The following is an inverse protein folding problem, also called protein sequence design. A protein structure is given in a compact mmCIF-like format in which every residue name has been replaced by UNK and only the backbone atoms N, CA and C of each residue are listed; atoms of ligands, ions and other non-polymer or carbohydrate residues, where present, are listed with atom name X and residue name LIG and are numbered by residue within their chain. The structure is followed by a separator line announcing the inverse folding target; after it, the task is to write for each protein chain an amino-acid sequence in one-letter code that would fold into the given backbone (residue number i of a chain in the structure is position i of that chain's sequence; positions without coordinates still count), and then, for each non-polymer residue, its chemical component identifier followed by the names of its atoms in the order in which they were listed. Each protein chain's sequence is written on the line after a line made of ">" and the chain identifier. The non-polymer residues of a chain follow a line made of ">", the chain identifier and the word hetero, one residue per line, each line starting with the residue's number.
data_IF_427126653603
#
_entry.id   IF_427126653603
#
_cell.length_a   1.000
_cell.length_b   1.000
_cell.length_c   1.000
_cell.angle_alpha   90.00
_cell.angle_beta   90.00
_cell.angle_gamma   90.00
#
_symmetry.space_group_name_H-M   'P 1'
#
loop_
_entity.id
_entity.type
_entity.pdbx_description
1 polymer ?
#
# COMPACT_ATOMS: atom_id res chain seq x y z
N UNK A 1 -9.18 10.84 -41.83
CA UNK A 1 -10.12 11.98 -41.12
C UNK A 1 -9.98 12.77 -40.48
N UNK A 2 -10.30 14.16 -40.48
CA UNK A 2 -9.34 15.08 -39.78
C UNK A 2 -10.26 15.12 -38.60
N UNK A 3 -9.80 16.07 -37.87
CA UNK A 3 -9.96 16.14 -36.37
C UNK A 3 -11.62 17.30 -36.62
N UNK A 4 -11.44 18.09 -37.34
CA UNK A 4 -12.53 19.08 -37.84
C UNK A 4 -13.88 18.38 -38.13
N UNK A 5 -13.49 17.34 -38.83
CA UNK A 5 -15.11 16.85 -39.24
C UNK A 5 -15.75 15.94 -37.84
N UNK A 6 -14.82 15.65 -37.01
CA UNK A 6 -15.10 15.21 -35.91
C UNK A 6 -15.66 16.05 -34.81
N UNK A 7 -15.19 17.15 -34.52
CA UNK A 7 -15.59 18.88 -33.84
C UNK A 7 -16.72 18.99 -34.44
N UNK A 8 -16.97 18.74 -35.83
CA UNK A 8 -18.51 19.50 -36.38
C UNK A 8 -19.73 18.27 -36.17
N UNK A 9 -19.14 17.15 -36.15
CA UNK A 9 -20.58 15.63 -35.29
C UNK A 9 -20.47 16.06 -33.98
N UNK A 10 -19.53 16.08 -33.19
CA UNK A 10 -20.12 16.34 -31.64
C UNK A 10 -20.82 17.62 -31.43
N UNK A 11 -20.86 18.98 -32.10
CA UNK A 11 -21.36 20.03 -31.94
C UNK A 11 -22.10 19.56 -32.69
N UNK A 12 -23.07 19.07 -33.72
CA UNK A 12 -24.12 18.33 -34.30
C UNK A 12 -24.72 17.79 -32.85
N UNK A 13 -24.86 16.53 -32.45
CA UNK A 13 -24.91 15.78 -31.52
C UNK A 13 -25.67 16.41 -30.33
N UNK A 14 -24.14 17.79 -29.89
CA UNK A 14 -24.67 18.80 -28.58
C UNK A 14 -26.19 19.12 -28.66
N UNK A 15 -26.08 19.30 -29.99
CA UNK A 15 -27.79 19.98 -30.11
C UNK A 15 -28.96 18.96 -30.50
N UNK A 16 -28.54 18.06 -31.27
CA UNK A 16 -29.61 16.77 -30.83
C UNK A 16 -30.18 16.15 -29.84
N UNK A 17 -29.17 16.37 -28.79
CA UNK A 17 -29.29 15.52 -27.31
C UNK A 17 -30.38 16.83 -26.63
N UNK A 18 -30.72 17.65 -27.22
CA UNK A 18 -32.06 18.68 -26.40
C UNK A 18 -33.39 18.43 -27.23
N UNK A 19 -33.37 17.86 -28.93
CA UNK A 19 -35.00 17.50 -29.21
C UNK A 19 -35.36 16.07 -28.79
N UNK A 20 -34.31 15.20 -28.41
CA UNK A 20 -34.86 13.72 -28.25
C UNK A 20 -35.00 13.66 -26.65
N UNK A 21 -36.03 14.64 -26.13
CA UNK A 21 -36.35 14.67 -24.70
C UNK A 21 -35.43 13.37 -23.87
N UNK A 22 -34.09 13.16 -23.01
CA UNK A 22 -33.91 12.44 -21.88
C UNK A 22 -33.71 11.36 -22.65
N UNK A 23 -32.67 10.76 -23.01
CA UNK A 23 -31.47 10.00 -22.10
C UNK A 23 -29.98 10.65 -22.50
N UNK A 24 -29.10 10.68 -21.20
CA UNK A 24 -27.53 10.07 -21.47
C UNK A 24 -27.26 10.08 -22.63
N UNK A 25 -26.55 10.19 -23.43
CA UNK A 25 -25.41 9.75 -24.66
C UNK A 25 -25.21 8.52 -24.75
N UNK A 26 -26.10 7.85 -25.76
CA UNK A 26 -26.67 6.94 -26.33
C UNK A 26 -25.09 5.79 -26.05
N UNK A 27 -25.12 4.50 -25.34
CA UNK A 27 -23.80 4.01 -25.37
C UNK A 27 -22.90 3.98 -26.58
N UNK A 28 -23.60 3.54 -27.79
CA UNK A 28 -23.06 3.83 -29.16
C UNK A 28 -22.59 4.73 -29.87
N UNK A 29 -22.87 6.44 -29.09
CA UNK A 29 -22.35 7.35 -29.57
C UNK A 29 -21.44 8.38 -28.72
N UNK A 30 -20.63 7.66 -27.17
CA UNK A 30 -20.06 8.30 -26.81
C UNK A 30 -18.43 8.52 -27.49
N UNK A 31 -18.29 9.83 -27.41
CA UNK A 31 -16.48 9.66 -27.89
C UNK A 31 -14.84 9.30 -26.83
N UNK A 32 -16.20 9.48 -25.85
CA UNK A 32 -15.19 8.89 -24.40
C UNK A 32 -15.13 7.26 -24.29
N UNK A 33 -15.66 6.59 -24.67
CA UNK A 33 -16.11 5.42 -24.74
C UNK A 33 -14.86 4.43 -24.79
N UNK A 34 -13.77 4.62 -25.13
CA UNK A 34 -12.30 4.02 -24.98
C UNK A 34 -11.69 4.44 -23.73
N UNK A 35 -12.43 5.67 -23.55
CA UNK A 35 -11.18 6.10 -22.48
C UNK A 35 -12.03 5.34 -21.28
N UNK A 36 -13.22 5.02 -20.78
CA UNK A 36 -13.90 4.59 -20.03
C UNK A 36 -13.52 3.36 -19.56
N UNK A 37 -13.41 2.87 -20.84
CA UNK A 37 -12.72 0.99 -20.99
C UNK A 37 -11.26 1.41 -20.56
N UNK A 38 -10.04 1.80 -21.35
CA UNK A 38 -9.15 2.02 -20.49
C UNK A 38 -8.77 2.60 -18.75
N UNK A 39 -9.68 3.68 -18.56
CA UNK A 39 -9.57 3.13 -17.30
C UNK A 39 -10.20 2.19 -16.43
N UNK A 40 -10.85 1.60 -16.51
CA UNK A 40 -11.23 0.16 -16.03
C UNK A 40 -10.24 -0.73 -16.52
N UNK A 41 -9.72 -0.68 -17.51
CA UNK A 41 -8.28 -1.46 -17.38
C UNK A 41 -7.70 -1.52 -16.16
N UNK A 42 -7.02 -0.16 -16.58
CA UNK A 42 -5.91 0.72 -15.93
C UNK A 42 -5.84 -0.14 -14.64
N UNK A 43 -7.30 0.66 -13.77
CA UNK A 43 -8.18 0.15 -12.05
C UNK A 43 -7.63 -1.07 -11.72
N UNK A 44 -8.38 -2.74 -13.33
CA UNK A 44 -8.63 -3.82 -12.71
C UNK A 44 -6.61 -3.87 -13.00
N UNK A 45 -6.23 -3.70 -13.27
CA UNK A 45 -4.60 -4.06 -13.31
C UNK A 45 -4.02 -3.60 -12.28
N UNK A 46 -4.38 -2.15 -11.74
CA UNK A 46 -4.17 -1.48 -10.31
C UNK A 46 -4.11 -2.48 -9.39
N UNK A 47 -5.47 -2.91 -9.48
CA UNK A 47 -6.26 -3.94 -8.27
C UNK A 47 -5.62 -5.17 -8.46
N UNK A 48 -5.66 -6.10 -9.58
CA UNK A 48 -5.18 -6.93 -9.78
C UNK A 48 -3.27 -6.62 -9.40
N UNK A 49 -2.79 -6.10 -9.28
CA UNK A 49 -0.94 -5.96 -9.05
C UNK A 49 -1.39 -5.34 -7.55
N UNK A 50 -2.06 -5.30 -6.70
CA UNK A 50 -2.08 -4.38 -5.34
C UNK A 50 -2.71 -5.90 -4.52
N UNK A 51 -3.46 -6.61 -5.40
CA UNK A 51 -3.97 -8.09 -4.91
C UNK A 51 -3.06 -9.01 -5.00
N UNK A 52 -1.95 -9.00 -5.75
CA UNK A 52 -0.65 -9.61 -5.93
C UNK A 52 0.70 -9.34 -5.44
N UNK A 53 0.66 -8.06 -4.99
CA UNK A 53 1.20 -7.53 -3.83
C UNK A 53 0.83 -7.37 -2.70
N UNK A 54 0.27 -8.32 -1.84
CA UNK A 54 0.34 -8.35 -0.52
C UNK A 54 1.47 -8.16 0.46
N UNK A 55 1.57 -6.60 0.39
CA UNK A 55 3.05 -6.75 0.64
C UNK A 55 3.06 -6.96 2.33
N UNK A 56 4.29 -7.65 2.47
CA UNK A 56 4.38 -7.98 3.35
C UNK A 56 4.85 -7.45 4.57
N UNK A 57 4.26 -6.61 5.23
CA UNK A 57 4.34 -5.34 5.85
C UNK A 57 4.32 -6.13 7.30
N UNK A 58 5.27 -5.61 8.09
CA UNK A 58 5.38 -5.93 9.42
C UNK A 58 4.30 -6.02 10.68
N UNK A 59 3.98 -6.42 11.18
CA UNK A 59 2.82 -6.37 12.24
C UNK A 59 2.71 -5.27 12.77
N UNK A 60 3.69 -4.75 13.18
CA UNK A 60 4.00 -3.55 13.58
C UNK A 60 3.42 -2.10 12.37
N UNK A 61 3.84 -2.06 11.25
CA UNK A 61 3.29 -1.70 10.50
C UNK A 61 1.73 -1.55 10.12
N UNK A 62 1.49 -2.67 9.89
CA UNK A 62 -0.31 -2.60 10.10
C UNK A 62 -1.08 -2.32 10.59
N UNK A 63 -0.70 -2.55 12.20
CA UNK A 63 -1.13 -1.98 13.08
C UNK A 63 -1.30 -0.36 13.24
N UNK A 64 -0.61 0.34 12.60
CA UNK A 64 0.29 1.79 12.06
C UNK A 64 -1.07 2.06 11.39
N UNK A 65 -0.67 1.43 10.25
CA UNK A 65 -1.85 1.81 9.31
C UNK A 65 -3.02 1.72 9.59
N UNK A 66 -3.94 0.91 10.37
CA UNK A 66 -5.05 0.20 10.64
C UNK A 66 -5.49 1.65 11.47
N UNK A 67 -4.42 2.15 13.11
CA UNK A 67 -4.87 3.32 13.95
C UNK A 67 -5.18 4.47 13.35
N UNK A 68 -4.06 5.22 11.54
CA UNK A 68 -4.16 5.75 11.34
C UNK A 68 -5.14 5.81 10.49
N UNK A 69 -5.72 5.28 9.79
CA UNK A 69 -7.50 4.99 8.85
C UNK A 69 -8.37 4.92 9.79
N UNK A 70 -8.37 4.89 11.23
CA UNK A 70 -9.45 5.04 12.03
C UNK A 70 -9.52 6.30 12.63
N UNK A 71 -8.72 6.61 12.81
CA UNK A 71 -8.24 8.56 12.52
C UNK A 71 -8.66 9.60 11.75
N UNK A 72 -8.16 9.47 10.69
CA UNK A 72 -8.55 9.62 9.22
C UNK A 72 -10.33 9.82 9.00
N UNK A 73 -10.43 8.14 9.69
CA UNK A 73 -12.09 7.89 9.07
C UNK A 73 -13.24 8.45 10.02
N UNK A 74 -12.81 8.36 11.42
CA UNK A 74 -13.39 9.21 12.44
C UNK A 74 -13.38 11.05 12.02
N UNK A 75 -12.01 11.38 11.72
CA UNK A 75 -12.33 12.59 11.30
C UNK A 75 -13.03 13.35 10.03
N UNK A 76 -13.24 12.31 9.49
CA UNK A 76 -13.54 12.66 7.94
C UNK A 76 -14.94 12.35 8.13
N UNK A 77 -15.09 11.86 8.97
CA UNK A 77 -16.82 11.58 9.79
C UNK A 77 -17.38 12.72 10.56
N UNK A 78 -16.79 13.40 10.96
CA UNK A 78 -17.27 14.85 11.40
C UNK A 78 -16.78 15.74 10.75
N UNK A 79 -16.08 15.95 9.77
CA UNK A 79 -16.17 16.41 8.32
C UNK A 79 -17.43 15.91 7.95
N UNK A 80 -17.98 16.66 7.27
CA UNK A 80 -19.73 16.10 6.99
C UNK A 80 -19.43 16.46 5.49
N UNK A 81 -18.03 15.75 5.08
CA UNK A 81 -17.33 15.50 3.35
C UNK A 81 -17.83 14.08 2.89
N UNK A 82 -17.90 12.71 3.93
CA UNK A 82 -18.59 11.51 3.75
C UNK A 82 -19.73 11.15 3.83
N UNK A 83 -20.69 11.43 2.97
CA UNK A 83 -21.69 10.60 2.61
C UNK A 83 -21.74 9.18 2.89
N UNK A 84 -21.56 8.23 4.09
CA UNK A 84 -21.54 7.05 4.32
C UNK A 84 -22.38 6.58 3.30
N UNK A 85 -22.45 5.92 2.26
CA UNK A 85 -23.70 5.18 1.25
C UNK A 85 -23.55 3.79 1.85
N UNK A 86 -24.75 3.53 2.30
CA UNK A 86 -25.56 2.35 2.60
C UNK A 86 -25.63 2.05 4.45
N UNK A 87 -26.06 3.04 5.16
CA UNK A 87 -26.51 2.99 6.40
C UNK A 87 -28.02 3.04 6.27
N UNK A 88 -28.63 2.30 5.77
CA UNK A 88 -30.26 2.23 5.99
C UNK A 88 -30.44 2.63 7.51
N UNK A 89 -30.73 3.32 7.84
CA UNK A 89 -31.75 4.22 9.16
C UNK A 89 -33.02 3.81 8.60
N UNK A 90 -33.18 2.46 8.92
CA UNK A 90 -35.23 1.58 9.18
C UNK A 90 -35.04 2.53 10.69
N UNK A 91 -36.20 3.74 9.87
CA UNK A 91 -37.26 4.29 10.55
C UNK A 91 -38.10 3.79 11.29
N UNK A 92 -37.96 2.73 12.20
CA UNK A 92 -38.89 1.42 12.40
C UNK A 92 -39.48 2.14 13.83
N UNK A 93 -41.22 2.31 13.42
CA UNK A 93 -41.72 2.84 14.25
C UNK A 93 -42.13 1.96 15.43
N UNK A 94 -41.18 1.25 15.72
CA UNK A 94 -40.92 0.37 17.45
C UNK A 94 -40.66 1.32 18.80
N UNK A 95 -40.45 2.90 18.31
CA UNK A 95 -40.07 3.66 19.77
C UNK A 95 -41.29 3.81 20.50
N UNK A 96 -42.80 3.32 20.16
CA UNK A 96 -43.85 3.46 21.17
C UNK A 96 -43.90 2.46 22.67
N UNK A 97 -42.54 1.74 22.56
CA UNK A 97 -42.72 0.64 23.96
C UNK A 97 -41.44 0.83 24.21
N UNK A 98 -40.70 1.51 24.44
CA UNK A 98 -39.48 1.73 25.06
C UNK A 98 -39.62 2.15 26.22
N UNK A 99 -39.18 0.77 27.39
CA UNK A 99 -38.96 1.23 28.91
C UNK A 99 -37.65 1.77 29.11
N UNK A 100 -37.74 3.20 29.94
CA UNK A 100 -36.36 3.79 29.97
C UNK A 100 -35.94 3.20 31.40
N UNK A 101 -34.57 2.01 31.48
CA UNK A 101 -34.18 1.65 32.39
C UNK A 101 -32.84 2.72 33.10
N UNK A 102 -33.69 2.99 33.94
CA UNK A 102 -32.46 4.04 34.95
C UNK A 102 -31.66 3.33 35.23
N UNK A 103 -30.65 2.91 34.56
CA UNK A 103 -29.43 2.14 34.71
C UNK A 103 -27.93 3.18 35.68
N UNK A 104 -28.11 2.73 37.18
CA UNK A 104 -26.92 3.82 38.25
C UNK A 104 -25.70 2.88 37.72
N UNK A 105 -24.47 3.73 37.21
CA UNK A 105 -23.33 3.15 37.22
C UNK A 105 -22.52 3.35 38.64
N UNK A 106 -23.17 2.41 39.99
CA UNK A 106 -22.13 2.03 40.54
C UNK A 106 -20.76 1.95 40.59
N UNK A 107 -19.52 2.93 39.97
CA UNK A 107 -18.62 2.90 40.01
C UNK A 107 -17.66 2.14 41.60
N UNK A 108 -17.14 0.89 41.68
CA UNK A 108 -16.74 0.77 42.97
C UNK A 108 -15.63 2.06 43.28
N UNK A 109 -15.45 2.19 44.68
CA UNK A 109 -14.68 3.15 44.85
C UNK A 109 -13.34 3.13 44.92
N UNK A 110 -12.76 1.71 45.01
CA UNK A 110 -11.54 1.48 43.99
C UNK A 110 -10.98 2.37 43.03
N UNK A 111 -12.29 2.61 42.08
CA UNK A 111 -12.37 3.16 40.79
C UNK A 111 -12.10 4.53 40.63
N UNK A 112 -12.29 5.27 41.98
CA UNK A 112 -12.58 6.84 42.20
C UNK A 112 -11.54 7.38 42.53
N UNK A 113 -10.25 6.51 42.46
CA UNK A 113 -9.35 7.11 43.06
C UNK A 113 -8.31 6.98 41.60
N UNK A 114 -7.85 7.73 40.85
CA UNK A 114 -6.75 7.84 39.91
C UNK A 114 -5.97 6.51 40.30
N UNK A 115 -6.54 5.76 39.44
CA UNK A 115 -5.48 4.48 38.67
C UNK A 115 -4.32 4.85 38.49
N UNK A 116 -3.62 4.80 39.67
CA UNK A 116 -2.01 4.32 39.93
C UNK A 116 -2.00 3.12 38.74
N UNK A 117 -2.51 2.57 38.14
CA UNK A 117 -1.45 2.06 36.51
C UNK A 117 -0.38 3.03 36.19
N UNK A 118 0.32 2.34 37.13
CA UNK A 118 1.86 2.34 36.66
C UNK A 118 1.78 2.54 35.12
N UNK A 119 1.75 3.39 34.53
CA UNK A 119 2.61 2.77 32.93
C UNK A 119 3.48 1.72 33.22
N UNK A 120 3.48 0.29 33.25
CA UNK A 120 4.63 -0.23 32.83
C UNK A 120 6.03 0.79 32.05
N UNK A 121 6.76 1.19 32.56
CA UNK A 121 8.11 2.17 31.95
C UNK A 121 8.57 0.81 31.29
N UNK A 122 9.12 1.17 29.66
CA UNK A 122 9.10 0.34 28.78
C UNK A 122 10.51 -0.94 29.48
N UNK A 123 10.03 -2.04 29.96
CA UNK A 123 11.04 -2.91 30.56
C UNK A 123 12.35 -2.63 30.24
N UNK A 124 13.32 -2.20 30.46
CA UNK A 124 14.96 -2.36 29.76
C UNK A 124 15.57 -3.80 29.25
N UNK A 125 15.40 -3.71 28.04
CA UNK A 125 15.84 -5.42 27.47
C UNK A 125 16.78 -5.81 28.20
N UNK A 126 17.81 -4.91 28.81
CA UNK A 126 19.06 -5.24 29.58
C UNK A 126 19.25 -4.37 31.03
N UNK A 127 19.19 -5.71 31.49
CA UNK A 127 19.04 -5.29 32.87
C UNK A 127 20.54 -4.84 33.35
N UNK A 128 21.33 -5.57 33.45
CA UNK A 128 22.76 -4.97 33.09
C UNK A 128 23.61 -4.97 31.88
N UNK A 129 24.24 -3.58 31.54
CA UNK A 129 24.96 -3.83 30.14
C UNK A 129 26.88 -4.47 30.40
N UNK A 130 26.91 -4.95 31.92
CA UNK A 130 28.48 -5.88 31.65
C UNK A 130 28.14 -6.61 31.76
N UNK A 131 26.77 -7.17 32.04
CA UNK A 131 26.53 -8.84 31.83
C UNK A 131 27.20 -9.43 30.67
N UNK A 132 27.34 -10.64 30.93
CA UNK A 132 27.97 -11.37 29.59
C UNK A 132 27.09 -11.63 29.08
N UNK A 133 25.62 -12.09 29.41
CA UNK A 133 24.78 -12.12 28.48
C UNK A 133 24.42 -10.64 27.45
N UNK A 134 24.38 -9.92 27.95
CA UNK A 134 24.55 -8.77 27.20
C UNK A 134 25.43 -8.35 26.53
N UNK A 135 26.71 -8.44 26.75
CA UNK A 135 28.48 -8.67 26.27
C UNK A 135 27.46 -9.49 24.58
N UNK A 136 27.06 -10.53 24.88
CA UNK A 136 27.26 -12.09 23.72
C UNK A 136 25.82 -11.43 23.05
N UNK A 137 24.63 -10.98 23.56
CA UNK A 137 23.85 -10.15 22.73
C UNK A 137 24.09 -9.54 21.80
N UNK A 138 24.66 -8.31 22.00
CA UNK A 138 25.34 -7.19 21.37
C UNK A 138 26.42 -7.68 20.39
N UNK A 139 27.64 -8.51 20.96
CA UNK A 139 28.26 -9.02 19.72
C UNK A 139 27.87 -9.65 18.64
N UNK A 140 26.68 -10.83 18.88
CA UNK A 140 26.10 -11.59 18.33
C UNK A 140 26.64 -13.02 17.91
N UNK A 141 26.39 -13.49 17.03
CA UNK A 141 26.97 -14.38 16.55
C UNK A 141 28.09 -14.73 15.56
N UNK A 142 29.43 -15.36 15.99
CA UNK A 142 30.26 -14.96 15.20
C UNK A 142 30.52 -15.84 14.02
N UNK A 143 29.81 -16.82 14.18
CA UNK A 143 29.22 -17.92 12.46
C UNK A 143 28.58 -16.91 11.55
N UNK A 144 27.90 -15.91 12.25
CA UNK A 144 27.11 -15.33 11.42
C UNK A 144 27.69 -14.38 10.45
N UNK A 145 28.12 -14.30 11.29
CA UNK A 145 29.40 -12.58 10.86
C UNK A 145 30.23 -12.78 9.57
N UNK A 146 30.95 -14.00 9.79
CA UNK A 146 31.91 -14.45 9.12
C UNK A 146 30.71 -15.09 7.72
N UNK A 147 29.90 -15.61 7.89
CA UNK A 147 29.13 -16.13 6.53
C UNK A 147 28.77 -14.60 6.01
N UNK A 148 28.43 -13.84 6.86
CA UNK A 148 27.87 -12.71 5.66
C UNK A 148 29.31 -11.23 5.06
N UNK A 149 30.37 -12.03 5.87
CA UNK A 149 31.53 -10.94 4.95
C UNK A 149 31.53 -12.11 3.72
N UNK A 150 31.42 -13.42 4.02
CA UNK A 150 31.68 -14.59 2.59
C UNK A 150 30.88 -14.01 1.71
N UNK A 151 29.84 -13.33 2.41
CA UNK A 151 28.60 -13.36 1.39
C UNK A 151 28.77 -12.20 0.84
N UNK A 152 28.97 -10.93 1.47
CA UNK A 152 29.31 -9.88 1.12
C UNK A 152 30.74 -9.88 0.08
N UNK A 153 31.85 -10.53 0.55
CA UNK A 153 32.83 -10.52 -0.76
C UNK A 153 32.55 -11.38 -1.87
N UNK A 154 31.76 -12.53 -1.77
CA UNK A 154 31.32 -13.15 -2.75
C UNK A 154 30.64 -12.17 -4.25
N UNK A 155 29.91 -11.02 -2.99
CA UNK A 155 28.78 -10.44 -3.57
C UNK A 155 29.74 -9.01 -4.87
N UNK A 156 30.58 -8.40 -3.90
CA UNK A 156 31.71 -7.44 -4.44
C UNK A 156 32.20 -8.25 -5.96
N UNK A 157 33.06 -9.73 -5.65
CA UNK A 157 33.52 -10.68 -6.85
C UNK A 157 32.73 -10.45 -8.09
N UNK A 158 31.53 -10.71 -7.85
CA UNK A 158 30.82 -11.28 -8.30
C UNK A 158 30.16 -10.08 -9.23
N UNK A 159 30.00 -8.79 -8.39
CA UNK A 159 29.71 -7.57 -8.65
C UNK A 159 30.96 -6.99 -9.91
N UNK A 160 32.21 -6.81 -9.50
CA UNK A 160 33.55 -6.37 -10.16
C UNK A 160 33.71 -7.79 -11.55
N UNK A 161 32.92 -8.74 -11.48
CA UNK A 161 33.50 -9.58 -12.66
C UNK A 161 32.19 -9.22 -13.12
N UNK A 162 30.75 -9.04 -13.24
CA UNK A 162 29.67 -8.51 -13.63
C UNK A 162 30.48 -7.02 -14.54
N UNK A 163 31.32 -6.36 -13.90
CA UNK A 163 31.42 -5.40 -14.64
C UNK A 163 31.52 -5.03 -16.65
N UNK A 164 31.58 -6.40 -16.79
CA UNK A 164 31.51 -6.43 -18.77
C UNK A 164 30.48 -5.40 -19.03
N UNK A 165 30.47 -4.63 -19.90
CA UNK A 165 29.09 -3.85 -20.28
C UNK A 165 29.18 -2.63 -19.77
N UNK A 166 30.23 -2.23 -18.54
CA UNK A 166 29.89 -0.90 -17.74
C UNK A 166 31.00 0.46 -18.37
N UNK A 167 30.27 1.49 -18.62
CA UNK A 167 31.63 1.95 -18.87
C UNK A 167 32.50 1.90 -18.73
N UNK A 168 33.10 1.75 -17.02
CA UNK A 168 34.51 1.56 -16.08
C UNK A 168 34.43 0.24 -16.63
N UNK A 169 34.20 -0.92 -17.21
CA UNK A 169 34.13 -1.86 -17.79
C UNK A 169 35.08 -2.13 -19.38
N UNK A 170 34.78 -1.31 -20.20
CA UNK A 170 34.88 -0.84 -21.17
C UNK A 170 36.32 0.13 -20.95
N UNK A 171 36.26 0.65 -20.41
CA UNK A 171 38.28 1.61 -20.24
C UNK A 171 39.08 0.53 -19.50
N UNK A 172 38.77 -0.40 -18.85
CA UNK A 172 39.58 -1.51 -18.21
C UNK A 172 39.53 -2.68 -19.17
N UNK A 173 38.85 -2.74 -20.17
CA UNK A 173 39.31 -3.54 -21.15
C UNK A 173 38.61 -4.95 -21.11
N UNK A 174 37.68 -5.08 -19.75
CA UNK A 174 36.72 -6.21 -19.52
C UNK A 174 36.00 -6.65 -20.88
N UNK A 175 36.42 -7.81 -21.57
CA UNK A 175 35.40 -8.13 -22.92
C UNK A 175 34.33 -8.67 -22.46
N UNK A 176 33.01 -8.20 -22.66
CA UNK A 176 32.07 -8.93 -22.67
C UNK A 176 32.16 -10.40 -23.54
N UNK A 177 31.70 -11.37 -22.89
CA UNK A 177 31.44 -12.40 -23.74
C UNK A 177 30.51 -12.17 -23.84
N UNK A 178 30.19 -12.00 -25.38
CA UNK A 178 29.17 -11.88 -26.39
C UNK A 178 28.39 -13.67 -26.42
N UNK A 179 27.78 -13.76 -25.85
CA UNK A 179 27.10 -15.40 -26.06
C UNK A 179 26.76 -15.05 -27.71
N UNK A 180 27.65 -15.63 -27.93
CA UNK A 180 27.74 -16.05 -29.88
C UNK A 180 28.90 -16.40 -30.03
N UNK A 181 29.49 -17.03 -30.26
CA UNK A 181 30.79 -17.79 -30.02
C UNK A 181 30.66 -19.59 -30.32
N UNK A 182 30.51 -19.97 -31.42
CA UNK A 182 30.81 -21.77 -31.65
C UNK A 182 32.62 -21.69 -31.11
N UNK A 183 32.69 -22.68 -30.80
CA UNK A 183 34.21 -23.06 -29.68
C UNK A 183 34.11 -24.29 -30.98
N UNK A 184 34.25 -24.07 -32.07
CA UNK A 184 35.14 -25.39 -33.00
C UNK A 184 36.51 -24.86 -32.87
N UNK A 185 37.22 -26.15 -32.78
CA UNK A 185 38.70 -25.80 -33.23
C UNK A 185 39.52 -25.48 -31.92
N UNK A 186 40.14 -26.51 -30.96
CA UNK A 186 41.33 -27.89 -31.89
C UNK A 186 42.99 -27.92 -32.55
N UNK A 187 43.55 -27.14 -31.66
CA UNK A 187 44.77 -27.50 -31.37
C UNK A 187 45.82 -27.32 -30.41
#
# INVERSE_FOLDING_TARGET
>A
MGWDSAQRQLDRDWYSIGESGGSAVDDAHNPFADYVDHGNELEAKLIGQQQKQAKKMTVYQMQYSRDNELWVSNRLKQSDIVQVAGAEEDDDDMGKNRVHLLVHDLKPPFLEGTLLTRPLDPVKTVVDPTSDLAVFARKGSALVGDLREKRERAKATRDAVNMAGTTLGNVMGVRVEDEDGEALSGS
#
